data_IF_211251369781
#
_entry.id   IF_211251369781
#
_cell.length_a   1.000
_cell.length_b   1.000
_cell.length_c   1.000
_cell.angle_alpha   90.00
_cell.angle_beta   90.00
_cell.angle_gamma   90.00
#
_symmetry.space_group_name_H-M   'P 1'
#
loop_
_entity.id
_entity.type
_entity.pdbx_description
1 polymer ?
#
# COMPACT_ATOMS: atom_id res chain seq x y z
N UNK A 1 7.39 -23.74 22.73
CA UNK A 1 5.67 -22.55 22.28
C UNK A 1 5.93 -21.99 20.86
N UNK A 2 5.94 -23.04 19.32
CA UNK A 2 5.79 -21.77 18.67
C UNK A 2 4.84 -21.29 18.37
N UNK A 3 4.38 -20.24 19.35
CA UNK A 3 2.69 -19.16 18.78
C UNK A 3 3.10 -18.82 17.83
N UNK A 4 2.07 -18.88 16.56
CA UNK A 4 2.10 -17.98 15.61
C UNK A 4 1.95 -16.50 16.00
N UNK A 5 2.92 -15.63 14.86
CA UNK A 5 3.50 -14.26 14.83
C UNK A 5 2.36 -13.74 14.81
N UNK A 6 2.26 -12.29 15.72
CA UNK A 6 1.06 -11.43 16.05
C UNK A 6 1.15 -11.00 14.56
N UNK A 7 0.06 -10.38 14.16
CA UNK A 7 0.19 -9.51 12.78
C UNK A 7 -0.38 -8.27 12.89
N UNK A 8 -0.20 -6.74 12.72
CA UNK A 8 -0.83 -5.53 12.50
C UNK A 8 -1.28 -5.82 11.06
N UNK A 9 -2.59 -5.46 10.49
CA UNK A 9 -3.17 -5.20 9.51
C UNK A 9 -3.22 -3.92 9.63
N UNK A 10 -2.44 -2.95 8.26
CA UNK A 10 -2.44 -1.38 8.65
C UNK A 10 -2.84 -1.00 7.18
N UNK A 11 -4.05 0.08 7.59
CA UNK A 11 -4.82 0.40 6.41
C UNK A 11 -4.52 2.12 6.43
N UNK A 12 -4.81 2.70 4.95
CA UNK A 12 -4.74 4.00 5.19
C UNK A 12 -6.01 4.50 4.41
N UNK A 13 -7.19 5.10 4.72
CA UNK A 13 -8.00 5.41 4.24
C UNK A 13 -7.90 7.28 3.91
N UNK A 14 -8.41 7.29 3.07
CA UNK A 14 -8.57 8.53 2.38
C UNK A 14 -10.02 9.18 2.01
N UNK A 15 -11.44 9.95 2.68
CA UNK A 15 -12.25 10.15 2.29
C UNK A 15 -12.99 8.92 1.17
N UNK A 16 -12.87 7.40 1.61
CA UNK A 16 -12.73 5.86 1.43
C UNK A 16 -13.89 5.31 2.22
N UNK A 17 -14.55 5.74 3.55
CA UNK A 17 -14.92 4.71 4.30
C UNK A 17 -16.08 3.71 3.82
N UNK A 18 -16.24 3.84 2.83
CA UNK A 18 -17.28 2.61 2.78
C UNK A 18 -16.35 1.59 2.22
N UNK A 19 -15.23 1.64 1.45
CA UNK A 19 -14.34 1.11 0.98
C UNK A 19 -13.69 0.09 2.35
N UNK A 20 -13.56 1.43 3.14
CA UNK A 20 -12.98 0.83 4.51
C UNK A 20 -13.62 -0.15 5.27
N UNK A 21 -15.15 -0.04 5.47
CA UNK A 21 -15.74 -0.60 5.80
C UNK A 21 -16.24 -2.25 5.43
N UNK A 22 -15.78 -2.09 4.04
CA UNK A 22 -16.35 -3.48 3.55
C UNK A 22 -14.79 -4.25 3.94
N UNK A 23 -13.77 -3.71 3.74
CA UNK A 23 -12.30 -4.39 4.22
C UNK A 23 -12.20 -4.88 5.28
N UNK A 24 -12.79 -3.78 6.28
CA UNK A 24 -12.67 -4.37 7.81
C UNK A 24 -13.60 -5.56 7.97
N UNK A 25 -14.95 -5.38 7.56
CA UNK A 25 -15.63 -6.70 7.21
C UNK A 25 -15.13 -7.86 7.03
N UNK A 26 -14.20 -8.06 6.02
CA UNK A 26 -13.14 -9.24 5.67
C UNK A 26 -12.04 -9.46 6.29
N UNK A 27 -11.71 -8.25 6.72
CA UNK A 27 -9.93 -8.69 7.77
C UNK A 27 -10.45 -9.21 9.09
N UNK A 28 -11.92 -8.31 9.83
CA UNK A 28 -11.93 -9.51 10.97
C UNK A 28 -12.58 -10.57 11.16
N UNK A 29 -12.89 -10.85 10.00
CA UNK A 29 -13.15 -12.66 9.77
C UNK A 29 -12.11 -13.45 9.12
N UNK A 30 -10.84 -12.62 9.61
CA UNK A 30 -9.53 -13.80 8.98
C UNK A 30 -9.58 -15.28 10.42
N UNK A 31 -9.23 -16.37 9.32
CA UNK A 31 -8.83 -17.29 9.73
C UNK A 31 -7.38 -17.33 10.50
N UNK A 32 -6.95 -16.36 11.75
CA UNK A 32 -5.95 -16.04 12.01
C UNK A 32 -6.26 -15.51 13.79
N UNK A 33 -5.50 -16.34 14.58
CA UNK A 33 -6.02 -16.18 16.21
C UNK A 33 -4.83 -14.98 16.40
N UNK A 34 -4.22 -14.13 16.18
CA UNK A 34 -3.28 -13.00 16.92
C UNK A 34 -3.38 -11.95 15.99
N UNK A 35 -4.20 -11.33 15.41
CA UNK A 35 -3.98 -10.13 14.88
C UNK A 35 -4.74 -8.91 14.96
N UNK A 36 -4.12 -7.27 14.69
CA UNK A 36 -4.49 -6.00 15.23
C UNK A 36 -5.00 -5.15 14.11
N UNK A 37 -6.17 -4.38 14.12
CA UNK A 37 -5.95 -3.38 12.94
C UNK A 37 -5.20 -2.10 13.50
N UNK A 38 -4.72 -1.58 12.30
CA UNK A 38 -4.32 -0.11 12.28
C UNK A 38 -4.78 0.53 11.43
N UNK A 39 -5.71 1.57 11.37
CA UNK A 39 -6.35 2.61 10.49
C UNK A 39 -5.87 3.53 10.30
N UNK A 40 -4.91 4.08 9.38
CA UNK A 40 -4.38 5.73 9.53
C UNK A 40 -5.69 6.32 8.75
N UNK A 41 -6.17 7.22 8.94
CA UNK A 41 -7.35 8.31 8.41
C UNK A 41 -6.47 9.39 7.81
N UNK A 42 -6.27 9.45 6.88
CA UNK A 42 -5.29 10.25 5.98
C UNK A 42 -5.67 11.89 6.22
N UNK A 43 -6.92 12.41 6.97
CA UNK A 43 -7.07 13.48 6.89
C UNK A 43 -8.38 13.77 5.90
N UNK A 44 -9.26 12.90 6.40
CA UNK A 44 -10.51 12.56 5.29
C UNK A 44 -11.75 14.04 5.74
N UNK A 45 -12.19 14.11 5.09
CA UNK A 45 -13.73 15.19 5.22
C UNK A 45 -14.82 15.13 4.79
N UNK A 46 -14.69 13.40 4.64
CA UNK A 46 -15.78 12.90 4.23
C UNK A 46 -16.66 12.18 5.48
N UNK A 47 -16.66 12.37 6.99
CA UNK A 47 -16.69 11.67 8.53
C UNK A 47 -16.18 10.72 8.49
N UNK A 48 -15.54 10.09 7.98
CA UNK A 48 -14.74 8.48 7.95
C UNK A 48 -14.24 7.96 8.96
N UNK A 49 -14.02 8.90 9.79
CA UNK A 49 -13.24 8.40 11.25
C UNK A 49 -14.64 8.10 11.97
N UNK A 50 -15.51 8.89 12.20
CA UNK A 50 -16.95 8.56 12.50
C UNK A 50 -18.19 7.60 12.22
N UNK A 51 -17.84 7.15 10.80
CA UNK A 51 -18.14 5.97 10.22
C UNK A 51 -17.26 4.52 10.63
N UNK A 52 -16.49 4.84 10.85
CA UNK A 52 -15.44 3.77 11.14
C UNK A 52 -15.55 3.32 12.81
N UNK A 53 -15.99 4.42 13.58
CA UNK A 53 -16.71 4.50 14.70
C UNK A 53 -17.77 3.72 14.94
N UNK A 54 -18.69 4.30 14.68
CA UNK A 54 -20.29 3.72 14.53
C UNK A 54 -20.30 2.33 14.06
N UNK A 55 -19.09 1.76 12.78
CA UNK A 55 -18.90 0.52 12.35
C UNK A 55 -18.65 -0.53 13.45
N UNK A 56 -17.62 0.15 14.39
CA UNK A 56 -17.22 -0.77 15.50
C UNK A 56 -17.96 -1.14 16.08
N UNK A 57 -18.77 0.00 16.82
CA UNK A 57 -20.30 0.34 17.89
C UNK A 57 -21.34 -1.20 17.46
N UNK A 58 -21.60 -0.96 15.75
CA UNK A 58 -22.25 -1.92 15.54
C UNK A 58 -23.79 -1.05 15.02
N UNK A 59 -23.41 -0.03 14.88
CA UNK A 59 -24.20 1.14 14.49
C UNK A 59 -24.94 1.53 13.11
N UNK A 60 -23.27 1.39 12.30
CA UNK A 60 -23.10 1.71 10.75
C UNK A 60 -22.86 0.02 10.07
N UNK A 61 -23.91 -0.20 9.39
CA UNK A 61 -23.21 -1.62 8.82
C UNK A 61 -22.40 -0.77 7.49
N UNK A 62 -21.77 -2.31 7.09
CA UNK A 62 -20.78 -2.15 6.07
C UNK A 62 -21.63 -2.67 4.84
N UNK A 63 -21.67 -2.14 4.04
CA UNK A 63 -22.54 -2.24 2.58
C UNK A 63 -21.36 -2.66 1.85
N UNK A 64 -21.67 -4.12 1.13
CA UNK A 64 -20.85 -4.77 0.07
C UNK A 64 -21.45 -4.48 -1.00
N UNK A 65 -20.52 -3.70 -2.09
CA UNK A 65 -20.80 -2.96 -3.48
C UNK A 65 -20.93 -4.44 -4.56
N UNK A 66 -20.34 -5.42 -4.36
CA UNK A 66 -21.11 -6.28 -4.98
C UNK A 66 -21.25 -8.35 -4.50
N UNK A 67 -22.24 -8.69 -4.89
CA UNK A 67 -22.36 -10.54 -4.52
C UNK A 67 -20.89 -11.40 -4.90
N UNK A 68 -20.03 -10.54 -6.15
CA UNK A 68 -19.14 -11.13 -6.71
C UNK A 68 -17.98 -11.80 -6.10
N UNK A 69 -17.66 -10.58 -5.17
CA UNK A 69 -16.39 -11.26 -3.99
C UNK A 69 -16.69 -12.61 -3.57
N UNK A 70 -16.10 -13.55 -2.98
CA UNK A 70 -16.22 -14.81 -2.31
C UNK A 70 -16.48 -13.97 -1.00
N UNK A 71 -17.80 -13.67 -0.42
CA UNK A 71 -18.01 -12.76 0.55
C UNK A 71 -17.61 -14.08 1.90
N UNK A 72 -17.28 -13.82 3.22
CA UNK A 72 -16.94 -14.84 3.94
C UNK A 72 -18.24 -14.57 4.80
N UNK A 73 -18.88 -16.11 4.92
CA UNK A 73 -19.77 -16.21 5.94
C UNK A 73 -20.88 -15.30 6.31
N UNK A 74 -22.67 -15.60 6.18
CA UNK A 74 -23.24 -15.11 6.33
C UNK A 74 -23.07 -14.44 7.98
N UNK A 75 -22.57 -15.17 8.69
CA UNK A 75 -22.77 -14.94 10.29
C UNK A 75 -21.84 -13.67 10.45
N UNK A 76 -22.95 -12.17 11.31
CA UNK A 76 -22.67 -11.47 11.76
C UNK A 76 -21.59 -11.04 12.20
N UNK A 77 -20.39 -10.01 12.33
CA UNK A 77 -19.49 -10.02 13.07
C UNK A 77 -19.84 -9.78 14.70
N UNK A 78 -19.23 -10.29 15.86
CA UNK A 78 -19.46 -9.53 17.04
C UNK A 78 -19.19 -8.42 17.35
N UNK A 79 -19.93 -7.62 17.69
CA UNK A 79 -19.85 -5.85 18.07
C UNK A 79 -20.83 -5.88 19.14
N UNK A 80 -19.84 -4.98 19.92
CA UNK A 80 -19.12 -4.13 19.49
C UNK A 80 -17.68 -4.19 19.23
N UNK A 81 -17.14 -3.79 18.61
CA UNK A 81 -15.36 -3.90 18.47
C UNK A 81 -14.52 -3.23 18.97
N UNK A 82 -14.06 -3.52 20.39
CA UNK A 82 -12.91 -2.34 21.29
C UNK A 82 -12.22 -1.69 20.01
N UNK A 83 -12.11 -0.23 20.13
CA UNK A 83 -11.23 0.22 19.68
C UNK A 83 -10.79 1.46 20.40
N UNK A 84 -9.65 1.71 19.77
CA UNK A 84 -8.78 3.35 20.37
C UNK A 84 -8.65 4.16 19.51
N UNK A 85 -9.55 5.63 19.63
CA UNK A 85 -8.84 6.50 18.71
C UNK A 85 -7.71 7.41 18.89
N UNK A 86 -7.18 7.56 18.22
CA UNK A 86 -5.45 8.51 18.89
C UNK A 86 -5.58 9.57 17.87
N UNK A 87 -4.21 10.65 17.88
CA UNK A 87 -4.33 11.67 17.23
C UNK A 87 -2.68 11.47 16.32
N UNK A 88 -1.81 11.58 15.01
CA UNK A 88 -0.58 11.17 15.01
C UNK A 88 0.23 11.37 15.85
N UNK A 89 0.30 12.51 16.26
CA UNK A 89 1.61 13.22 17.78
C UNK A 89 1.33 11.69 18.82
N UNK A 90 0.41 11.20 19.29
CA UNK A 90 -0.20 10.21 19.94
C UNK A 90 0.18 8.77 19.84
N UNK A 91 -0.39 8.62 18.56
CA UNK A 91 0.09 7.56 18.08
C UNK A 91 2.18 7.29 17.54
N UNK A 92 2.53 8.40 17.17
CA UNK A 92 4.06 7.93 16.53
C UNK A 92 4.81 8.26 18.10
N UNK A 93 4.73 8.50 19.17
CA UNK A 93 5.01 8.06 20.59
C UNK A 93 3.85 6.77 21.03
N UNK A 94 3.67 5.98 20.52
CA UNK A 94 2.90 4.74 20.80
C UNK A 94 1.96 4.44 21.58
N UNK A 95 1.67 6.08 21.71
CA UNK A 95 0.56 5.60 23.28
C UNK A 95 -0.68 4.95 22.49
N UNK A 96 -0.94 4.24 23.39
CA UNK A 96 -2.55 3.62 23.51
C UNK A 96 -3.14 3.60 24.69
N UNK A 97 -4.28 3.96 25.36
CA UNK A 97 -5.25 3.62 26.77
C UNK A 97 -5.68 2.06 26.79
N UNK A 98 -5.47 1.36 25.89
CA UNK A 98 -6.06 0.08 25.94
C UNK A 98 -4.78 -0.50 24.56
N UNK A 99 -3.94 -1.21 25.31
CA UNK A 99 -3.49 -2.20 24.64
C UNK A 99 -3.49 -3.36 23.99
N UNK A 100 -4.77 -3.79 24.50
CA UNK A 100 -5.35 -5.04 23.75
C UNK A 100 -6.20 -4.52 22.74
N UNK A 101 -6.84 -3.62 22.61
CA UNK A 101 -7.49 -2.63 21.39
C UNK A 101 -7.00 -3.48 20.22
N UNK A 102 -8.34 -4.36 19.83
CA UNK A 102 -8.50 -4.84 18.37
C UNK A 102 -8.54 -4.26 17.43
N UNK A 103 -9.14 -2.89 17.58
CA UNK A 103 -8.96 -1.44 16.01
C UNK A 103 -8.39 -0.46 16.91
N UNK A 104 -7.21 -0.03 15.99
CA UNK A 104 -6.64 1.16 16.04
C UNK A 104 -7.10 2.20 15.47
N UNK A 105 -7.81 3.14 15.30
CA UNK A 105 -7.82 4.81 14.50
C UNK A 105 -6.73 5.71 14.71
N UNK A 106 -6.17 6.40 13.77
CA UNK A 106 -5.00 7.22 13.61
C UNK A 106 -5.91 8.13 13.36
N UNK A 107 -5.95 9.59 13.58
CA UNK A 107 -6.62 10.46 12.67
C UNK A 107 -5.46 11.62 12.89
N UNK A 108 -5.40 11.57 11.19
CA UNK A 108 -4.08 12.39 10.38
C UNK A 108 -4.65 13.97 10.46
N UNK A 109 -4.08 15.28 10.77
CA UNK A 109 -4.87 17.01 10.35
C UNK A 109 -4.89 16.86 8.52
N UNK A 110 -3.67 16.14 8.34
CA UNK A 110 -3.79 16.51 6.26
C UNK A 110 -3.37 14.83 5.74
N UNK A 111 -4.00 14.96 4.54
CA UNK A 111 -2.84 14.01 3.75
C UNK A 111 -1.75 13.98 3.24
N UNK A 112 -1.00 12.54 3.81
CA UNK A 112 0.12 12.66 3.59
C UNK A 112 0.54 11.56 2.60
N UNK A 113 -0.45 11.13 1.44
CA UNK A 113 -0.44 10.07 0.70
C UNK A 113 -0.68 8.66 1.03
N UNK A 114 -0.58 8.08 0.32
CA UNK A 114 0.28 6.60 0.83
C UNK A 114 0.69 6.32 1.75
N UNK A 115 2.26 6.64 1.32
CA UNK A 115 3.76 6.58 1.85
C UNK A 115 3.47 7.30 3.37
N UNK A 116 3.26 8.40 3.32
CA UNK A 116 3.20 8.73 4.57
C UNK A 116 2.33 8.30 5.70
N UNK A 117 0.55 8.05 5.55
CA UNK A 117 0.10 7.42 5.94
C UNK A 117 0.25 6.46 6.91
N UNK A 118 0.63 5.14 5.71
CA UNK A 118 1.24 3.71 6.22
C UNK A 118 2.49 3.62 7.12
N UNK A 119 3.44 5.15 6.78
CA UNK A 119 4.53 5.46 7.82
C UNK A 119 4.50 6.12 9.25
N UNK A 120 3.18 6.77 9.29
CA UNK A 120 2.70 7.20 10.51
C UNK A 120 2.33 5.59 11.31
N UNK A 121 1.44 4.51 10.70
CA UNK A 121 1.15 3.22 11.23
C UNK A 121 2.34 2.44 11.75
N UNK A 122 3.64 2.48 10.64
CA UNK A 122 4.87 2.03 11.21
C UNK A 122 5.30 2.19 12.55
N UNK A 123 5.54 4.09 12.38
CA UNK A 123 6.12 4.61 13.35
C UNK A 123 5.54 4.01 14.89
N UNK A 124 4.37 4.10 14.87
CA UNK A 124 2.91 3.73 15.47
C UNK A 124 3.59 2.26 16.44
N UNK A 125 4.06 1.11 15.86
CA UNK A 125 4.24 -0.10 15.71
C UNK A 125 5.79 -0.17 16.43
N UNK A 126 6.39 0.74 16.05
CA UNK A 126 7.74 0.96 16.88
C UNK A 126 7.99 1.34 17.59
N UNK A 127 7.11 2.41 18.04
CA UNK A 127 7.12 3.19 19.27
C UNK A 127 6.40 2.61 20.32
N UNK A 128 6.32 1.28 19.85
CA UNK A 128 5.55 0.87 21.07
C UNK A 128 6.44 -0.44 21.28
N UNK A 129 7.09 -1.03 20.58
CA UNK A 129 8.24 -1.95 20.31
C UNK A 129 7.54 -3.49 19.38
N UNK A 130 6.53 -3.23 19.50
CA UNK A 130 5.59 -4.16 18.75
C UNK A 130 6.67 -5.08 17.87
N UNK A 131 6.19 -6.60 17.92
CA UNK A 131 6.96 -7.90 17.31
C UNK A 131 5.93 -8.58 16.23
N UNK A 132 6.58 -8.64 15.53
CA UNK A 132 6.18 -9.60 14.48
C UNK A 132 6.08 -9.30 13.47
N UNK A 133 4.83 -9.33 12.80
CA UNK A 133 4.32 -8.82 11.07
C UNK A 133 3.60 -7.83 10.81
N UNK A 134 3.78 -6.57 10.01
CA UNK A 134 2.61 -5.74 9.21
C UNK A 134 2.06 -6.05 8.29
N UNK A 135 1.27 -6.60 8.06
CA UNK A 135 0.63 -6.31 6.46
C UNK A 135 0.20 -5.34 6.28
N UNK A 136 0.72 -4.75 5.58
CA UNK A 136 0.07 -3.20 4.47
C UNK A 136 -1.13 -3.49 3.63
N UNK A 137 -1.88 -3.19 3.44
CA UNK A 137 -3.43 -3.38 2.85
C UNK A 137 -4.42 -2.62 2.42
N UNK A 138 -4.34 -2.48 1.07
CA UNK A 138 -5.23 -1.21 0.85
C UNK A 138 -6.69 -1.25 1.24
N UNK A 139 -7.20 -0.01 1.97
CA UNK A 139 -8.83 -0.30 2.61
C UNK A 139 -9.49 -0.65 1.51
N UNK A 140 -9.92 -0.40 -0.07
CA UNK A 140 -9.94 -0.75 -1.17
C UNK A 140 -10.33 -2.20 -1.92
N UNK A 141 -10.11 -3.09 -0.61
CA UNK A 141 -9.77 -4.20 -0.46
C UNK A 141 -10.59 -5.20 -0.01
N UNK A 142 -11.06 -6.56 -0.39
CA UNK A 142 -11.74 -7.46 0.63
C UNK A 142 -11.08 -8.89 0.34
N UNK A 143 -10.34 -9.43 1.73
CA UNK A 143 -9.45 -10.45 1.81
C UNK A 143 -10.41 -11.95 1.97
N UNK A 144 -9.58 -13.17 1.52
CA UNK A 144 -10.24 -14.55 2.13
C UNK A 144 -9.66 -14.68 3.20
N UNK A 145 -10.26 -15.11 4.12
CA UNK A 145 -9.93 -15.82 5.06
C UNK A 145 -8.93 -16.41 5.83
N UNK A 146 -8.65 -17.29 4.99
CA UNK A 146 -7.34 -18.12 4.66
C UNK A 146 -6.24 -17.46 4.36
N UNK A 147 -6.47 -15.75 4.14
CA UNK A 147 -5.00 -15.00 3.24
C UNK A 147 -3.85 -14.88 3.96
N UNK A 148 -4.10 -14.34 5.65
CA UNK A 148 -3.40 -13.87 6.50
C UNK A 148 -2.39 -15.46 6.81
N UNK A 149 -3.31 -16.40 6.89
CA UNK A 149 -2.10 -17.60 7.34
C UNK A 149 -1.43 -18.39 6.26
N UNK A 150 -1.92 -18.23 4.89
CA UNK A 150 -1.13 -18.94 3.55
C UNK A 150 -0.13 -17.83 3.47
N UNK A 151 -0.21 -16.13 3.80
CA UNK A 151 0.82 -15.20 3.40
C UNK A 151 1.97 -16.05 4.89
N UNK A 152 1.87 -15.71 6.21
CA UNK A 152 2.58 -16.27 7.61
C UNK A 152 3.47 -17.61 7.31
N UNK A 153 2.45 -18.70 6.62
CA UNK A 153 2.89 -20.06 6.45
C UNK A 153 4.16 -19.31 5.81
N UNK A 154 3.55 -18.76 4.53
CA UNK A 154 4.83 -18.60 3.01
C UNK A 154 6.15 -17.97 3.60
N UNK A 155 6.32 -16.86 4.76
CA UNK A 155 7.33 -16.00 5.62
C UNK A 155 8.20 -17.44 6.20
N UNK A 156 7.31 -18.17 6.85
CA UNK A 156 7.80 -19.19 7.93
C UNK A 156 8.71 -20.31 7.64
N UNK A 157 7.97 -20.56 6.11
CA UNK A 157 8.83 -21.84 5.02
C UNK A 157 10.12 -21.14 4.47
N UNK A 158 10.53 -19.88 4.65
CA UNK A 158 11.59 -19.29 4.28
C UNK A 158 12.57 -18.08 4.71
N UNK A 159 13.12 -18.47 5.96
CA UNK A 159 13.56 -17.47 6.73
C UNK A 159 14.73 -16.35 6.06
N UNK A 160 15.16 -16.70 4.74
CA UNK A 160 15.35 -15.49 3.95
C UNK A 160 14.37 -14.17 3.05
N UNK A 161 13.19 -14.84 3.58
CA UNK A 161 12.24 -13.67 2.99
C UNK A 161 11.90 -12.68 4.45
N UNK A 162 11.62 -11.25 3.51
CA UNK A 162 11.67 -10.34 5.01
C UNK A 162 9.84 -10.01 4.60
N UNK A 163 9.35 -9.77 3.00
CA UNK A 163 8.21 -9.75 2.64
C UNK A 163 7.61 -10.52 1.85
N UNK A 164 5.81 -10.98 1.55
CA UNK A 164 5.45 -11.75 0.71
C UNK A 164 4.46 -10.89 0.56
N UNK A 165 4.07 -11.18 -1.16
CA UNK A 165 3.01 -10.63 -1.86
C UNK A 165 1.88 -11.93 -1.91
N UNK A 166 0.26 -11.33 -1.92
CA UNK A 166 -0.99 -12.29 -2.03
C UNK A 166 -0.73 -12.28 -3.66
N UNK A 167 -1.98 -13.36 -4.39
CA UNK A 167 -2.45 -13.23 -5.33
C UNK A 167 -3.82 -12.31 -5.12
N UNK A 168 -3.30 -10.71 -5.94
CA UNK A 168 -5.15 -9.73 -6.42
C UNK A 168 -5.09 -9.82 -7.56
N UNK A 169 -7.02 -10.07 -7.15
CA UNK A 169 -7.74 -10.75 -8.20
C UNK A 169 -8.60 -8.93 -8.53
N UNK A 170 -9.09 -8.77 -10.00
CA UNK A 170 -9.93 -7.70 -10.13
C UNK A 170 -10.98 -7.68 -8.86
N UNK A 171 -11.60 -6.80 -8.49
CA UNK A 171 -12.95 -6.91 -7.26
C UNK A 171 -14.17 -7.26 -8.46
N UNK A 172 -14.31 -6.42 -9.24
CA UNK A 172 -15.59 -6.50 -10.46
C UNK A 172 -14.78 -7.44 -11.46
N UNK A 173 -14.36 -8.18 -11.64
CA UNK A 173 -13.85 -9.67 -12.42
C UNK A 173 -13.51 -10.40 -11.28
N UNK A 174 -13.75 -11.22 -9.96
CA UNK A 174 -12.99 -12.03 -9.09
C UNK A 174 -11.83 -13.39 -9.76
N UNK A 175 -12.70 -14.26 -10.65
CA UNK A 175 -11.62 -14.76 -11.63
C UNK A 175 -10.54 -14.61 -12.33
N UNK A 176 -10.35 -13.13 -12.27
CA UNK A 176 -9.49 -12.59 -13.35
C UNK A 176 -8.18 -11.64 -12.16
N UNK A 177 -6.95 -12.39 -11.94
CA UNK A 177 -5.38 -12.00 -12.02
C UNK A 177 -5.16 -10.74 -11.97
N UNK A 178 -5.06 -9.72 -11.03
CA UNK A 178 -4.83 -8.31 -11.68
C UNK A 178 -3.14 -8.07 -10.67
N UNK A 179 -2.67 -8.59 -9.83
CA UNK A 179 -1.03 -9.16 -9.84
C UNK A 179 -1.22 -10.31 -8.98
N UNK A 180 -0.10 -10.88 -9.13
CA UNK A 180 0.64 -12.20 -8.56
C UNK A 180 1.75 -11.42 -7.94
N UNK A 181 1.63 -11.44 -6.14
CA UNK A 181 2.81 -11.26 -5.79
C UNK A 181 3.17 -9.98 -6.33
N UNK A 182 3.35 -9.51 -6.84
CA UNK A 182 4.61 -8.23 -7.39
C UNK A 182 4.34 -7.92 -8.85
N UNK A 183 5.98 -7.51 -9.12
CA UNK A 183 5.94 -7.43 -10.59
C UNK A 183 7.64 -6.94 -10.37
N UNK A 184 8.35 -7.15 -12.09
CA UNK A 184 9.32 -6.28 -12.37
C UNK A 184 9.30 -5.06 -12.89
N UNK A 185 11.04 -3.98 -12.43
CA UNK A 185 11.19 -2.50 -12.67
C UNK A 185 11.84 -2.78 -13.85
N UNK A 186 11.56 -1.94 -14.75
CA UNK A 186 12.61 -1.94 -15.52
C UNK A 186 13.40 -0.75 -15.54
N UNK A 187 14.81 -0.86 -15.19
CA UNK A 187 16.10 -0.24 -14.66
C UNK A 187 16.42 0.36 -15.71
N UNK A 188 15.83 0.88 -17.07
CA UNK A 188 16.06 2.23 -17.69
C UNK A 188 15.00 2.98 -17.70
N UNK A 189 13.78 2.76 -17.24
CA UNK A 189 12.72 3.44 -17.44
C UNK A 189 12.27 4.05 -16.50
N UNK A 190 12.50 3.49 -14.92
CA UNK A 190 11.77 3.71 -13.96
C UNK A 190 10.24 2.77 -13.90
N UNK A 191 10.18 2.69 -14.81
CA UNK A 191 8.19 1.69 -14.77
C UNK A 191 8.42 0.05 -14.73
N UNK A 192 6.95 0.24 -14.30
CA UNK A 192 6.71 -1.12 -13.51
C UNK A 192 6.26 -2.01 -14.37
N UNK A 193 6.41 -3.37 -14.23
CA UNK A 193 5.22 -4.15 -14.96
C UNK A 193 4.54 -5.02 -14.17
N UNK A 194 3.63 -4.86 -13.76
CA UNK A 194 2.89 -6.41 -12.40
C UNK A 194 2.69 -7.68 -13.17
N UNK A 195 3.12 -8.58 -12.69
CA UNK A 195 2.92 -10.55 -12.67
C UNK A 195 1.74 -10.67 -12.61
N UNK A 196 1.46 -11.12 -13.90
CA UNK A 196 -0.01 -11.69 -14.32
C UNK A 196 0.39 -12.85 -14.92
N UNK A 197 -0.45 -14.03 -13.95
CA UNK A 197 -0.45 -15.59 -14.06
C UNK A 197 -1.21 -15.86 -14.72
N UNK A 198 -1.34 -16.75 -16.00
CA UNK A 198 -2.82 -16.94 -16.71
C UNK A 198 -3.75 -18.25 -15.82
N UNK A 199 -3.06 -18.65 -14.65
CA UNK A 199 -3.67 -20.27 -13.99
C UNK A 199 -2.81 -20.25 -12.33
N UNK A 200 -4.00 -19.97 -11.57
CA UNK A 200 -3.04 -20.15 -10.15
C UNK A 200 -2.74 -21.79 -9.96
N UNK A 201 -2.64 -22.77 -11.01
CA UNK A 201 -2.78 -24.03 -10.76
C UNK A 201 -0.98 -24.32 -11.16
N UNK A 202 0.06 -23.74 -12.01
CA UNK A 202 1.07 -23.55 -12.07
C UNK A 202 2.21 -22.45 -11.79
N UNK A 203 2.15 -22.59 -10.49
CA UNK A 203 3.00 -21.54 -10.24
C UNK A 203 4.46 -21.53 -9.67
N UNK A 204 5.26 -21.55 -10.74
CA UNK A 204 6.65 -20.96 -10.67
C UNK A 204 6.38 -19.32 -10.06
N UNK A 205 6.82 -19.24 -8.50
CA UNK A 205 7.03 -18.28 -8.51
C UNK A 205 7.88 -17.33 -9.59
N UNK A 206 6.77 -16.09 -9.33
CA UNK A 206 7.14 -14.79 -10.46
C UNK A 206 8.34 -14.54 -10.17
N UNK A 207 9.64 -14.42 -10.67
CA UNK A 207 10.87 -13.58 -10.33
C UNK A 207 10.13 -12.21 -10.29
N UNK A 208 10.17 -11.40 -9.16
CA UNK A 208 9.76 -10.47 -8.23
C UNK A 208 10.74 -9.13 -7.93
N UNK A 209 10.60 -8.10 -8.65
CA UNK A 209 12.16 -7.04 -8.15
C UNK A 209 10.92 -6.22 -7.10
N UNK A 210 9.79 -5.90 -6.99
CA UNK A 210 9.10 -5.84 -5.99
C UNK A 210 7.90 -6.35 -5.60
N UNK A 211 6.83 -6.49 -4.55
CA UNK A 211 6.00 -6.74 -4.48
C UNK A 211 4.43 -5.29 -4.02
N UNK A 212 3.35 -5.86 -4.60
CA UNK A 212 2.19 -4.56 -5.01
C UNK A 212 1.81 -4.09 -2.98
N UNK A 213 1.81 -2.69 -3.03
CA UNK A 213 1.60 -2.21 -2.55
C UNK A 213 0.05 -2.54 -1.89
N UNK A 214 -0.79 -2.69 -3.08
CA UNK A 214 -1.95 -3.50 -2.27
C UNK A 214 -2.30 -4.37 -1.20
N UNK A 215 -1.43 -5.19 -1.37
CA UNK A 215 -1.35 -6.22 -0.15
C UNK A 215 0.40 -6.69 -0.21
N UNK A 216 1.13 -6.11 1.19
CA UNK A 216 2.43 -6.64 1.38
C UNK A 216 2.52 -6.92 2.85
N UNK A 217 2.81 -8.38 3.01
CA UNK A 217 2.87 -8.76 4.61
C UNK A 217 4.69 -8.43 4.48
N UNK A 218 4.98 -7.96 5.80
CA UNK A 218 6.41 -7.79 5.81
C UNK A 218 7.00 -7.98 7.87
N UNK A 219 7.92 -8.53 7.76
CA UNK A 219 8.94 -8.54 8.95
C UNK A 219 8.97 -7.38 10.06
N UNK A 220 8.68 -6.99 10.76
CA UNK A 220 8.83 -5.87 11.55
C UNK A 220 10.13 -5.73 11.58
N UNK A 221 11.06 -6.64 11.61
CA UNK A 221 12.56 -6.13 11.46
C UNK A 221 12.78 -5.40 10.41
N UNK A 222 11.98 -5.35 9.70
CA UNK A 222 12.39 -4.96 8.30
C UNK A 222 12.37 -3.24 8.57
N UNK A 223 11.68 -2.95 9.18
CA UNK A 223 11.47 -1.52 9.72
C UNK A 223 13.05 -1.16 9.87
N UNK A 224 13.36 -1.89 11.19
CA UNK A 224 14.46 -1.59 11.74
C UNK A 224 15.62 -1.21 10.55
N UNK A 225 16.07 -2.89 10.17
CA UNK A 225 17.04 -2.49 9.08
C UNK A 225 17.09 -1.98 8.26
N UNK A 226 15.96 -1.71 7.72
CA UNK A 226 16.14 -0.74 6.05
C UNK A 226 15.56 0.43 6.05
N UNK A 227 14.80 0.64 7.36
CA UNK A 227 13.92 1.94 6.97
C UNK A 227 12.77 1.81 6.78
N UNK A 228 11.54 2.75 7.21
CA UNK A 228 10.50 2.84 6.50
C UNK A 228 10.38 3.32 4.91
N UNK A 229 9.04 3.45 4.22
CA UNK A 229 8.61 4.00 2.98
C UNK A 229 9.44 5.53 3.16
N UNK A 230 10.13 5.96 1.68
CA UNK A 230 10.64 6.71 1.47
C UNK A 230 9.91 7.96 1.68
N UNK A 231 9.12 8.73 1.77
CA UNK A 231 8.21 9.76 2.14
C UNK A 231 8.38 11.04 0.72
N UNK A 232 9.79 11.04 -0.04
CA UNK A 232 9.70 11.62 -0.92
C UNK A 232 8.84 11.05 -2.54
N UNK A 233 8.14 10.08 -2.47
CA UNK A 233 7.23 9.31 -2.66
C UNK A 233 5.76 9.31 -2.24
N UNK A 234 5.25 10.41 -2.79
CA UNK A 234 3.74 10.36 -2.28
C UNK A 234 2.82 9.27 -1.93
N UNK A 235 2.69 8.56 -3.88
CA UNK A 235 2.51 7.21 -4.12
C UNK A 235 2.98 6.91 -5.50
N UNK A 236 2.52 5.34 -5.72
CA UNK A 236 3.95 4.75 -6.51
C UNK A 236 4.94 5.16 -6.18
N UNK A 237 5.29 3.78 -6.54
CA UNK A 237 6.88 3.07 -6.38
C UNK A 237 7.32 3.36 -4.89
N UNK A 238 7.11 3.81 -4.03
CA UNK A 238 7.13 3.63 -2.92
C UNK A 238 7.46 2.10 -2.46
N UNK A 239 6.55 1.10 -2.64
CA UNK A 239 6.59 -0.20 -2.50
C UNK A 239 7.96 -0.52 -3.14
N UNK A 240 8.25 -0.21 -4.93
CA UNK A 240 9.27 -0.55 -5.12
C UNK A 240 10.60 -0.07 -4.73
N UNK A 241 10.61 0.84 -4.18
CA UNK A 241 11.65 1.74 -3.65
C UNK A 241 12.12 0.80 -2.23
N UNK A 242 11.33 0.92 -1.40
CA UNK A 242 11.66 -0.69 -0.43
C UNK A 242 11.76 -1.99 -0.90
N UNK A 243 11.44 -2.53 -1.49
CA UNK A 243 11.45 -3.57 -1.71
C UNK A 243 13.13 -3.83 -2.74
N UNK A 244 13.36 -2.24 -3.35
CA UNK A 244 15.05 -2.49 -3.52
C UNK A 244 15.54 -2.25 -2.32
N UNK A 245 15.40 -1.76 -1.52
CA UNK A 245 16.19 -1.46 -0.05
C UNK A 245 15.99 -2.83 0.28
N UNK A 246 15.17 -3.52 0.62
CA UNK A 246 15.15 -4.74 1.01
C UNK A 246 16.41 -5.60 0.65
N UNK A 247 16.41 -5.87 -0.82
CA UNK A 247 17.14 -6.54 -1.71
C UNK A 247 18.83 -6.17 -1.54
N UNK A 248 18.83 -4.91 -1.36
CA UNK A 248 20.38 -4.13 -1.27
C UNK A 248 21.27 -4.69 0.28
N UNK A 249 19.88 -4.89 1.31
CA UNK A 249 20.18 -5.93 2.39
C UNK A 249 20.17 -6.96 2.75
N UNK A 250 20.06 -7.88 1.43
CA UNK A 250 20.25 -8.89 1.15
C UNK A 250 19.13 -9.83 1.90
N UNK A 251 17.78 -8.70 1.92
CA UNK A 251 16.29 -9.52 2.02
C UNK A 251 15.75 -9.87 0.99
N UNK A 252 14.99 -11.14 0.97
CA UNK A 252 14.22 -11.32 -0.28
C UNK A 252 12.49 -11.22 -0.31
N UNK A 253 12.40 -11.20 -1.23
CA UNK A 253 10.63 -11.11 -1.94
C UNK A 253 10.12 -12.38 -2.43
N UNK A 254 9.23 -12.93 -1.22
CA UNK A 254 8.43 -14.11 -1.75
C UNK A 254 7.11 -14.00 -2.60
N UNK A 255 6.27 -14.97 -2.55
CA UNK A 255 4.69 -15.12 -3.15
C UNK A 255 3.93 -15.84 -2.45
N UNK A 256 3.05 -15.52 -1.97
CA UNK A 256 1.82 -16.64 -1.22
C UNK A 256 0.84 -16.89 -2.23
N UNK A 257 0.74 -17.50 -3.32
CA UNK A 257 0.14 -17.76 -4.49
C UNK A 257 -1.46 -18.51 -4.08
N UNK A 258 -1.68 -18.80 -2.81
CA UNK A 258 -2.90 -19.47 -1.93
C UNK A 258 -3.61 -18.44 -1.38
N UNK A 259 -2.66 -17.24 -0.88
CA UNK A 259 -3.36 -16.15 -0.47
C UNK A 259 -4.44 -15.13 -1.53
N UNK A 260 -5.74 -15.16 -1.36
CA UNK A 260 -6.51 -14.17 -2.35
C UNK A 260 -6.54 -12.84 -1.84
N UNK A 261 -6.67 -12.13 -2.62
CA UNK A 261 -7.16 -10.59 -1.89
C UNK A 261 -8.04 -9.74 -3.68
N UNK A 262 -8.91 -9.49 -3.16
CA UNK A 262 -9.60 -8.65 -4.33
C UNK A 262 -9.61 -7.40 -3.76
N UNK A 263 -9.46 -6.65 -5.55
CA UNK A 263 -8.65 -4.74 -5.12
C UNK A 263 -9.95 -4.14 -5.95
N UNK A 264 -10.44 -3.03 -5.59
CA UNK A 264 -11.08 -2.81 -6.90
C UNK A 264 -10.46 -1.77 -7.20
N UNK A 265 -9.18 -1.22 -6.93
CA UNK A 265 -8.54 -0.22 -7.70
C UNK A 265 -9.14 1.07 -8.29
N UNK A 266 -8.17 1.55 -8.81
CA UNK A 266 -8.57 2.80 -9.96
C UNK A 266 -9.85 2.46 -10.81
N UNK A 267 -9.86 1.75 -11.20
CA UNK A 267 -10.83 1.07 -12.27
C UNK A 267 -12.02 0.99 -11.88
N UNK A 268 -12.71 1.09 -11.30
CA UNK A 268 -14.12 0.76 -10.75
C UNK A 268 -14.93 2.01 -10.94
N UNK A 269 -14.20 3.65 -10.48
CA UNK A 269 -15.32 4.08 -9.66
C UNK A 269 -14.24 5.71 -10.42
N UNK A 270 -13.08 5.64 -10.43
CA UNK A 270 -11.88 6.65 -10.49
C UNK A 270 -11.74 6.59 -12.87
N UNK A 271 -12.06 7.74 -13.42
CA UNK A 271 -11.37 7.73 -14.97
C UNK A 271 -9.79 7.14 -14.68
N UNK A 272 -9.62 6.03 -15.55
CA UNK A 272 -8.55 5.47 -15.77
C UNK A 272 -7.24 6.45 -16.16
N UNK A 273 -7.62 7.74 -15.86
CA UNK A 273 -6.44 8.89 -16.02
C UNK A 273 -6.96 10.03 -15.33
N UNK A 274 -7.00 9.54 -13.90
CA UNK A 274 -6.45 11.19 -13.29
C UNK A 274 -5.16 12.07 -13.93
N UNK A 275 -5.27 12.60 -13.84
CA UNK A 275 -4.01 13.96 -13.33
C UNK A 275 -3.33 14.15 -12.54
N UNK A 276 -3.76 13.27 -11.35
CA UNK A 276 -2.81 13.34 -10.18
C UNK A 276 -2.04 12.03 -10.47
N UNK A 277 -2.90 10.57 -11.16
CA UNK A 277 -2.26 9.24 -11.08
C UNK A 277 -0.73 10.02 -12.27
N UNK A 278 -1.64 10.37 -13.40
CA UNK A 278 -0.08 10.68 -14.20
C UNK A 278 0.80 11.73 -14.02
N UNK A 279 0.92 12.31 -13.02
CA UNK A 279 1.86 13.31 -12.21
C UNK A 279 2.68 12.32 -11.16
N UNK A 280 2.08 11.58 -10.05
CA UNK A 280 2.84 10.99 -9.29
C UNK A 280 3.13 9.49 -10.45
N UNK A 281 2.78 9.23 -11.25
CA UNK A 281 3.12 7.89 -11.72
C UNK A 281 4.86 8.39 -12.46
N UNK A 282 4.62 9.58 -13.30
CA UNK A 282 5.91 10.01 -13.72
C UNK A 282 7.16 10.67 -12.66
N UNK A 283 6.54 11.32 -11.72
CA UNK A 283 7.99 11.75 -10.98
C UNK A 283 7.98 10.81 -10.49
N UNK A 284 7.31 9.96 -10.07
CA UNK A 284 7.89 8.34 -9.00
C UNK A 284 8.88 7.40 -9.48
N UNK A 285 8.56 7.57 -10.62
CA UNK A 285 9.36 6.77 -11.63
C UNK A 285 11.25 7.49 -12.11
N UNK A 286 10.63 8.40 -11.98
CA UNK A 286 12.37 9.81 -12.34
C UNK A 286 12.61 9.22 -10.86
N UNK A 287 12.43 9.90 -9.51
CA UNK A 287 12.88 9.44 -8.61
C UNK A 287 13.21 8.23 -8.08
N UNK A 288 12.95 7.30 -8.80
CA UNK A 288 13.63 6.02 -8.66
C UNK A 288 14.58 5.51 -9.40
N UNK A 289 14.70 6.15 -10.40
CA UNK A 289 15.42 6.22 -11.19
C UNK A 289 16.75 6.64 -11.11
N UNK A 290 16.75 8.22 -10.50
CA UNK A 290 17.80 8.93 -10.08
C UNK A 290 18.50 8.54 -8.71
N UNK A 291 17.76 7.90 -8.14
CA UNK A 291 18.08 7.07 -6.76
C UNK A 291 18.93 5.75 -6.86
N UNK A 292 18.47 4.89 -8.07
CA UNK A 292 19.06 3.62 -7.98
C UNK A 292 19.84 3.45 -9.46
N UNK A 293 19.77 4.21 -10.05
CA UNK A 293 20.82 4.23 -11.58
C UNK A 293 20.66 6.09 -12.35
N UNK A 294 21.12 6.30 -11.50
CA UNK A 294 21.26 7.88 -12.02
C UNK A 294 21.70 7.88 -13.53
N UNK A 295 22.68 7.77 -13.69
CA UNK A 295 23.13 6.93 -15.35
C UNK A 295 22.32 7.08 -16.35
N UNK A 296 20.85 6.18 -15.92
CA UNK A 296 19.98 5.94 -17.09
C UNK A 296 19.27 6.89 -16.80
N UNK A 297 19.10 8.03 -16.02
CA UNK A 297 18.01 9.27 -16.19
C UNK A 297 18.03 9.95 -17.58
N UNK A 298 18.68 10.34 -18.07
CA UNK A 298 18.46 10.81 -19.91
C UNK A 298 17.59 10.20 -20.59
N UNK A 299 18.13 8.40 -20.56
CA UNK A 299 16.59 7.39 -20.80
C UNK A 299 15.67 7.25 -20.69
N UNK A 300 15.37 7.29 -19.51
CA UNK A 300 13.92 7.17 -18.32
C UNK A 300 13.37 8.94 -18.47
N UNK A 301 14.25 9.84 -19.28
CA UNK A 301 13.21 11.19 -18.85
C UNK A 301 12.72 11.10 -20.85
N UNK A 302 13.66 10.59 -21.68
CA UNK A 302 12.95 9.97 -23.26
C UNK A 302 11.61 9.63 -23.15
N UNK A 303 12.32 8.16 -22.53
CA UNK A 303 10.44 6.80 -22.64
C UNK A 303 9.86 7.69 -21.84
N UNK A 304 10.08 8.31 -20.77
CA UNK A 304 8.92 8.96 -20.35
C UNK A 304 8.01 9.81 -20.72
N UNK A 305 8.67 10.97 -21.88
CA UNK A 305 8.28 11.60 -22.44
C UNK A 305 7.78 11.15 -23.70
N UNK A 306 8.23 9.89 -24.52
CA UNK A 306 7.75 9.32 -25.70
C UNK A 306 6.14 8.63 -25.28
N UNK A 307 6.42 7.89 -23.72
CA UNK A 307 5.43 7.40 -23.46
C UNK A 307 3.91 7.99 -23.11
N UNK A 308 4.43 8.93 -21.90
CA UNK A 308 3.14 9.48 -21.17
C UNK A 308 3.11 11.18 -21.64
N UNK A 309 3.83 11.34 -22.42
CA UNK A 309 3.58 13.14 -22.98
C UNK A 309 2.99 13.23 -24.33
N UNK A 310 4.34 12.60 -25.20
CA UNK A 310 4.13 12.75 -27.02
C UNK A 310 2.51 12.67 -27.28
N UNK A 311 1.99 11.71 -26.90
CA UNK A 311 0.40 11.05 -26.65
C UNK A 311 -0.31 12.51 -26.78
N UNK A 312 -0.45 12.41 -25.38
CA UNK A 312 -1.32 13.68 -24.76
C UNK A 312 -1.39 15.29 -25.82
N UNK A 313 0.14 15.26 -26.04
CA UNK A 313 0.19 16.49 -26.97
C UNK A 313 -0.10 16.04 -28.94
N UNK A 314 0.19 14.92 -29.18
CA UNK A 314 -0.31 14.60 -30.46
C UNK A 314 -2.25 14.85 -30.55
N UNK A 315 -2.79 13.86 -29.68
CA UNK A 315 -4.10 14.35 -29.58
C UNK A 315 -4.59 15.66 -28.77
N UNK A 316 -4.12 16.31 -28.72
CA UNK A 316 -4.13 17.79 -27.90
C UNK A 316 -4.88 17.63 -26.72
N UNK A 317 -4.65 16.87 -25.73
CA UNK A 317 -5.18 16.33 -24.66
C UNK A 317 -3.97 17.26 -23.68
N UNK A 318 -4.57 18.67 -23.58
CA UNK A 318 -3.55 19.53 -22.90
C UNK A 318 -3.50 19.67 -21.56
N UNK A 319 -5.22 19.49 -20.90
CA UNK A 319 -5.13 19.03 -19.65
C UNK A 319 -4.47 18.08 -18.72
N UNK A 320 -4.56 17.23 -20.12
CA UNK A 320 -3.90 15.85 -19.75
C UNK A 320 -2.16 15.74 -19.50
N UNK A 321 -1.81 16.67 -20.36
CA UNK A 321 0.06 17.03 -20.34
C UNK A 321 0.21 17.71 -19.33
N UNK A 322 -0.44 18.88 -18.47
CA UNK A 322 -0.17 19.66 -17.85
C UNK A 322 0.48 19.31 -16.69
N UNK A 323 -0.25 17.82 -15.83
CA UNK A 323 0.27 16.89 -14.95
C UNK A 323 1.66 16.53 -14.78
N UNK A 324 1.60 15.42 -16.16
CA UNK A 324 3.07 15.43 -16.55
C UNK A 324 4.31 16.33 -16.84
N UNK A 325 4.17 17.62 -17.31
CA UNK A 325 4.66 18.55 -17.22
C UNK A 325 5.30 19.08 -16.11
N UNK A 326 3.86 19.10 -14.98
CA UNK A 326 4.48 19.54 -13.69
C UNK A 326 5.48 18.38 -12.85
N UNK A 327 5.13 17.28 -13.52
CA UNK A 327 5.92 16.24 -12.81
C UNK A 327 7.52 16.19 -13.00
N UNK A 328 7.76 16.48 -14.82
CA UNK A 328 9.36 16.95 -14.67
C UNK A 328 9.99 18.49 -14.57
N UNK A 329 8.60 19.48 -13.71
CA UNK A 329 9.22 20.80 -13.12
C UNK A 329 9.57 20.48 -11.72
N UNK A 330 8.76 19.76 -11.42
CA UNK A 330 9.33 19.50 -9.83
C UNK A 330 10.21 18.72 -9.50
N UNK A 331 10.37 17.67 -10.07
CA UNK A 331 11.21 16.86 -10.09
C UNK A 331 12.96 17.55 -10.50
N UNK A 332 13.15 18.42 -11.34
CA UNK A 332 14.16 18.74 -11.64
C UNK A 332 14.35 20.07 -10.54
N UNK A 333 13.46 20.76 -10.28
CA UNK A 333 13.57 21.90 -9.24
C UNK A 333 14.29 21.19 -8.01
N UNK A 334 13.69 20.11 -7.55
CA UNK A 334 13.97 19.13 -6.31
C UNK A 334 15.36 18.58 -6.61
N UNK A 335 15.73 18.61 -7.56
CA UNK A 335 17.33 18.03 -8.14
C UNK A 335 18.45 18.69 -8.07
N UNK A 336 17.97 20.35 -8.20
CA UNK A 336 18.46 21.25 -8.19
C UNK A 336 18.81 21.67 -7.09
N UNK A 337 17.54 22.15 -6.59
CA UNK A 337 18.01 22.30 -4.99
C UNK A 337 18.81 21.47 -3.98
N UNK A 338 18.83 20.45 -3.76
CA UNK A 338 19.78 19.34 -3.43
C UNK A 338 21.35 19.88 -3.98
N UNK A 339 21.63 20.04 -5.23
CA UNK A 339 22.52 20.49 -5.57
C UNK A 339 23.59 21.98 -4.95
N UNK A 340 22.56 22.81 -4.96
CA UNK A 340 22.98 24.24 -4.28
C UNK A 340 23.33 24.56 -2.77
N UNK A 341 22.38 23.39 -1.88
CA UNK A 341 22.36 23.39 -0.59
C UNK A 341 21.60 24.10 0.23
N UNK A 342 20.30 24.59 -0.49
CA UNK A 342 19.06 25.19 -0.34
C UNK A 342 18.22 24.80 0.50
N UNK A 343 17.75 24.77 1.93
CA UNK A 343 17.19 23.94 2.62
C UNK A 343 15.44 24.44 2.48
N UNK A 344 15.53 25.21 1.84
CA UNK A 344 14.26 26.09 1.64
C UNK A 344 13.02 25.71 0.67
N UNK A 345 13.29 24.68 -0.03
CA UNK A 345 12.10 24.06 -0.54
C UNK A 345 11.93 22.51 -0.42
N UNK A 346 10.62 22.41 0.73
CA UNK A 346 10.75 20.76 1.37
C UNK A 346 9.52 20.44 0.02
N UNK A 347 9.74 19.24 0.31
CA UNK A 347 8.68 18.49 -1.13
C UNK A 347 8.05 18.17 -0.35
N UNK A 348 7.19 18.99 -0.12
CA UNK A 348 5.36 19.00 0.46
C UNK A 348 4.58 20.07 0.23
N UNK A 349 4.19 19.47 -1.26
CA UNK A 349 2.50 20.09 -1.17
C UNK A 349 1.60 19.00 -2.91
#
# INVERSE_FOLDING_TARGET
MNGQPRVHVLLVNYNGWRDTLECLESVFRLDYPDFRVVVCDNGSTDGSVERIQAWAEGTQPATSSHVAAPTPCDTPLDKPIPYVLCERAQAERGWSPDPDARLVLVRLSENLGFTGGNNVGMRYLQARGDQGLVWILNNDTVVESSSLREMVARLSDDPSLGAVGATVFWYDQPGRIQVAGGGRLSRWSGFTTVARVASTTRLRAPRLDFISGACMLVKLDVLRDVGLLDERYFMYSEEVDWCLRMRQAGIHLGYAPRARVWHKGEGSRAPRHSDRRDYHTVRSALLLIHKFAPNRLPVAVAWSISRCLIPKLVRRQWRRARPVMTAYQDFFSAVSARRTGDPGRSMTS
#
